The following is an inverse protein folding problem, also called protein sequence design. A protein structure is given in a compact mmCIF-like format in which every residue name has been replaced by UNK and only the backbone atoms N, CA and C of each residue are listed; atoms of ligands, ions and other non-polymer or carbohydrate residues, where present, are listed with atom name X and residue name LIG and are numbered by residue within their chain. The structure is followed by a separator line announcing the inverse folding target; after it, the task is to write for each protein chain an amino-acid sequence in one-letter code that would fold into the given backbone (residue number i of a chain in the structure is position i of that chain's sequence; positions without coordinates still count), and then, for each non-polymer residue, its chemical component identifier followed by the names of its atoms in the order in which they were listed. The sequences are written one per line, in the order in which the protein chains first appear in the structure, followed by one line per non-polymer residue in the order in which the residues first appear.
data_IF_308003512487
#
_entry.id   IF_308003512487
#
_cell.length_a   1.000
_cell.length_b   1.000
_cell.length_c   1.000
_cell.angle_alpha   90.00
_cell.angle_beta   90.00
_cell.angle_gamma   90.00
#
_symmetry.space_group_name_H-M   'P 1'
#
loop_
_entity.id
_entity.type
_entity.pdbx_description
1 polymer ?
#
# COMPACT_ATOMS: atom_id res chain seq x y z
N UNK A 1 -6.20 5.37 -14.59
CA UNK A 1 -7.42 4.79 -14.80
C UNK A 1 -7.23 3.63 -14.76
N UNK A 2 -6.33 3.06 -15.68
CA UNK A 2 -5.69 1.49 -15.38
C UNK A 2 -5.50 0.95 -14.00
N UNK A 3 -5.20 2.00 -12.72
CA UNK A 3 -4.63 1.24 -11.68
C UNK A 3 -6.06 1.10 -10.55
N UNK A 4 -6.97 1.83 -11.14
CA UNK A 4 -8.54 1.50 -10.54
C UNK A 4 -9.14 -0.28 -10.96
N UNK A 5 -8.18 -0.45 -12.34
CA UNK A 5 -8.67 -1.52 -12.75
C UNK A 5 -7.61 -2.92 -12.36
N UNK A 6 -6.57 -2.71 -11.99
CA UNK A 6 -5.38 -3.15 -11.34
C UNK A 6 -5.36 -3.41 -9.96
N UNK A 7 -6.11 -2.54 -9.46
CA UNK A 7 -6.84 -2.63 -8.13
C UNK A 7 -7.83 -3.70 -7.45
N UNK A 8 -8.91 -3.37 -8.78
CA UNK A 8 -10.24 -4.36 -8.55
C UNK A 8 -9.87 -5.93 -8.95
N UNK A 9 -8.98 -6.13 -10.18
CA UNK A 9 -7.64 -7.51 -10.22
C UNK A 9 -7.43 -7.94 -9.59
N UNK A 10 -6.34 -7.18 -8.63
CA UNK A 10 -6.11 -7.61 -7.30
C UNK A 10 -6.56 -8.41 -6.63
N UNK A 11 -7.73 -7.10 -5.50
CA UNK A 11 -7.71 -6.81 -4.28
C UNK A 11 -9.43 -7.74 -4.46
N UNK A 12 -10.38 -7.72 -5.50
CA UNK A 12 -11.36 -7.77 -5.60
C UNK A 12 -12.44 -6.25 -5.22
N UNK A 13 -14.00 -6.98 -4.93
CA UNK A 13 -14.32 -5.83 -4.74
C UNK A 13 -14.15 -4.59 -3.43
N UNK A 14 -14.51 -3.32 -4.20
CA UNK A 14 -14.03 -2.28 -3.31
C UNK A 14 -15.11 -1.58 -3.63
N UNK A 15 -15.28 -0.06 -2.59
CA UNK A 15 -15.84 0.84 -2.73
C UNK A 15 -14.73 2.07 -2.96
N UNK A 16 -15.63 3.17 -3.17
CA UNK A 16 -14.86 4.32 -4.26
C UNK A 16 -13.98 4.63 -3.09
N UNK A 17 -14.37 4.95 -2.01
CA UNK A 17 -12.93 5.74 -0.60
C UNK A 17 -11.68 4.54 -0.65
N UNK A 18 -11.85 3.24 -0.35
CA UNK A 18 -10.57 2.13 -0.06
C UNK A 18 -9.74 2.78 -1.72
N UNK A 19 -10.65 2.34 -2.81
CA UNK A 19 -9.70 2.07 -3.97
C UNK A 19 -8.85 3.47 -3.79
N UNK A 20 -9.86 5.09 -3.65
CA UNK A 20 -8.92 6.16 -3.62
C UNK A 20 -7.39 6.46 -2.92
N UNK A 21 -7.93 5.93 -1.52
CA UNK A 21 -6.86 5.43 -0.56
C UNK A 21 -5.51 4.84 -1.16
N UNK A 22 -5.94 3.77 -1.25
CA UNK A 22 -4.69 2.78 -2.16
C UNK A 22 -4.33 3.30 -2.75
N UNK A 23 -4.96 3.42 -4.11
CA UNK A 23 -3.90 4.07 -5.63
C UNK A 23 -4.07 5.59 -5.73
N UNK A 24 -4.25 6.41 -4.40
CA UNK A 24 -4.09 8.20 -4.44
C UNK A 24 -4.43 8.85 -5.28
N UNK A 25 -5.31 8.70 -5.66
CA UNK A 25 -6.73 9.16 -6.35
C UNK A 25 -7.43 10.37 -5.49
N UNK A 26 -8.00 11.12 -6.17
CA UNK A 26 -9.14 12.35 -5.79
C UNK A 26 -10.39 10.88 -5.43
N UNK A 27 -11.30 11.06 -4.35
CA UNK A 27 -12.73 9.82 -4.25
C UNK A 27 -13.54 9.96 -5.09
N UNK A 28 -13.87 11.92 -5.51
CA UNK A 28 -14.60 11.91 -6.35
C UNK A 28 -14.28 11.75 -7.73
N UNK A 29 -13.09 11.52 -8.06
CA UNK A 29 -12.96 10.86 -9.44
C UNK A 29 -12.44 9.53 -9.80
N UNK A 30 -11.89 8.99 -8.47
CA UNK A 30 -12.41 7.35 -8.61
C UNK A 30 -14.01 6.79 -8.54
N UNK A 31 -14.54 7.41 -8.34
CA UNK A 31 -16.27 7.30 -8.15
C UNK A 31 -16.83 7.26 -9.86
N UNK A 32 -16.81 8.62 -10.42
CA UNK A 32 -17.01 8.91 -11.54
C UNK A 32 -16.68 7.61 -12.61
N UNK A 33 -15.23 7.34 -12.44
CA UNK A 33 -14.52 6.41 -13.37
C UNK A 33 -15.80 5.29 -13.09
N UNK A 34 -15.93 4.89 -12.03
CA UNK A 34 -16.52 3.72 -11.49
C UNK A 34 -18.21 3.39 -11.63
N UNK A 35 -18.49 4.66 -11.93
CA UNK A 35 -19.75 5.06 -12.20
C UNK A 35 -20.09 4.60 -14.18
N UNK A 36 -19.09 5.42 -14.89
CA UNK A 36 -18.70 5.22 -16.39
C UNK A 36 -18.50 3.96 -16.83
N UNK A 37 -17.62 3.01 -15.71
CA UNK A 37 -17.43 1.81 -16.33
C UNK A 37 -18.98 0.49 -15.81
N UNK A 38 -19.44 0.77 -14.57
CA UNK A 38 -20.72 0.32 -14.72
C UNK A 38 -21.42 0.44 -15.73
N UNK A 39 -22.11 1.72 -16.31
CA UNK A 39 -22.56 1.88 -17.34
C UNK A 39 -22.34 1.31 -18.21
N UNK A 40 -20.57 1.10 -18.79
CA UNK A 40 -20.19 0.19 -20.12
C UNK A 40 -20.34 -1.25 -19.94
N UNK A 41 -20.82 -1.97 -18.50
CA UNK A 41 -20.77 -3.02 -18.45
C UNK A 41 -19.25 -3.77 -17.66
N UNK A 42 -18.37 -2.67 -17.58
CA UNK A 42 -16.77 -3.68 -17.37
C UNK A 42 -16.99 -3.59 -15.88
N UNK A 43 -18.00 -3.03 -15.21
CA UNK A 43 -17.93 -3.50 -13.94
C UNK A 43 -19.53 -3.79 -13.19
N UNK A 44 -20.01 -4.30 -12.25
CA UNK A 44 -21.02 -4.66 -11.76
C UNK A 44 -21.23 -4.14 -9.86
N UNK A 45 -21.87 -3.29 -9.68
CA UNK A 45 -22.29 -2.61 -8.66
C UNK A 45 -22.77 -3.61 -7.61
N UNK A 46 -21.77 -4.14 -6.23
CA UNK A 46 -22.85 -5.05 -5.27
C UNK A 46 -23.43 -3.65 -4.66
N UNK A 47 -24.64 -3.66 -4.12
CA UNK A 47 -25.29 -3.24 -3.20
C UNK A 47 -25.48 -3.88 -1.85
N UNK A 48 -24.34 -3.03 -1.27
CA UNK A 48 -24.12 -3.84 0.48
C UNK A 48 -24.12 -2.16 0.82
N UNK A 49 -25.68 -1.64 1.62
CA UNK A 49 -25.34 -1.00 2.73
C UNK A 49 -25.26 0.21 1.90
N UNK A 50 -25.00 1.39 2.49
CA UNK A 50 -25.20 2.78 2.00
C UNK A 50 -23.80 3.35 1.14
N UNK A 51 -23.15 2.45 1.05
CA UNK A 51 -22.09 2.31 0.11
C UNK A 51 -21.69 1.46 -1.02
N UNK A 52 -22.19 1.40 -2.54
CA UNK A 52 -22.09 0.26 -3.13
C UNK A 52 -20.35 0.02 -3.66
N UNK A 53 -20.37 -1.09 -2.89
CA UNK A 53 -19.08 -2.43 -3.69
C UNK A 53 -19.07 -2.24 -5.43
N UNK A 54 -18.11 -2.25 -5.99
CA UNK A 54 -17.76 -2.35 -7.47
C UNK A 54 -16.99 -3.49 -7.20
N UNK A 55 -17.04 -4.12 -8.71
CA UNK A 55 -16.40 -5.59 -9.11
C UNK A 55 -16.57 -5.80 -10.62
N UNK A 56 -14.99 -6.05 -10.95
CA UNK A 56 -15.21 -6.73 -12.16
C UNK A 56 -16.15 -7.75 -13.00
N UNK A 57 -16.66 -7.40 -14.05
CA UNK A 57 -17.14 -8.46 -14.45
C UNK A 57 -16.14 -9.35 -15.15
N UNK A 58 -16.40 -10.68 -15.12
CA UNK A 58 -16.18 -11.86 -16.11
C UNK A 58 -14.70 -11.90 -15.47
N UNK A 59 -13.96 -11.29 -14.14
CA UNK A 59 -12.61 -11.45 -13.62
C UNK A 59 -11.58 -12.28 -14.20
N UNK A 60 -12.18 -13.16 -14.37
CA UNK A 60 -10.84 -14.41 -15.08
C UNK A 60 -10.98 -14.64 -16.66
N UNK A 61 -11.82 -14.00 -17.31
CA UNK A 61 -11.57 -13.13 -18.64
C UNK A 61 -10.72 -12.17 -18.63
N UNK A 62 -10.51 -11.23 -17.49
CA UNK A 62 -9.33 -10.55 -17.85
C UNK A 62 -8.30 -11.08 -17.43
N UNK A 63 -8.18 -12.05 -16.39
CA UNK A 63 -6.90 -12.74 -16.48
C UNK A 63 -6.28 -13.46 -17.75
N UNK A 64 -7.46 -14.21 -18.20
CA UNK A 64 -7.04 -14.94 -19.31
C UNK A 64 -6.99 -13.64 -20.74
N UNK A 65 -7.29 -12.67 -20.90
CA UNK A 65 -6.92 -11.90 -21.56
C UNK A 65 -5.76 -11.10 -21.87
N UNK A 66 -5.08 -11.16 -20.16
CA UNK A 66 -3.73 -10.64 -19.88
C UNK A 66 -2.28 -11.56 -20.30
N UNK A 67 -3.05 -12.58 -20.58
CA UNK A 67 -2.30 -14.43 -20.29
C UNK A 67 -1.49 -14.29 -18.60
N UNK A 68 -2.49 -14.00 -17.72
CA UNK A 68 -1.78 -13.75 -16.02
C UNK A 68 -2.43 -15.21 -15.72
N UNK A 69 -2.27 -16.38 -15.44
CA UNK A 69 -2.44 -17.28 -14.65
C UNK A 69 -2.65 -17.11 -13.00
N UNK A 70 -2.26 -15.49 -12.70
CA UNK A 70 -2.69 -15.16 -11.32
C UNK A 70 -2.32 -13.51 -11.44
N UNK A 71 -3.11 -12.69 -10.22
CA UNK A 71 -1.96 -11.44 -10.60
C UNK A 71 -0.25 -11.22 -9.69
N UNK A 72 0.58 -10.60 -10.22
CA UNK A 72 1.97 -10.58 -10.02
C UNK A 72 1.46 -10.00 -8.46
N UNK A 73 2.74 -10.39 -7.75
CA UNK A 73 2.78 -9.56 -6.29
C UNK A 73 2.94 -8.06 -7.11
N UNK A 74 2.25 -7.26 -6.48
CA UNK A 74 2.53 -5.61 -6.78
C UNK A 74 2.75 -4.73 -5.57
N UNK A 75 3.74 -3.88 -5.42
CA UNK A 75 3.88 -3.39 -4.51
C UNK A 75 3.54 -1.61 -4.77
N UNK A 76 2.32 -1.37 -3.26
CA UNK A 76 1.89 -0.20 -3.11
C UNK A 76 2.68 0.59 -3.08
N UNK A 77 2.97 1.68 -4.49
CA UNK A 77 4.18 2.29 -4.13
C UNK A 77 3.55 3.58 -3.23
N UNK A 78 2.62 3.89 -3.16
CA UNK A 78 2.29 5.13 -2.42
C UNK A 78 2.77 4.96 -1.49
N UNK A 79 2.72 3.84 -0.35
CA UNK A 79 2.47 3.32 1.19
C UNK A 79 3.97 3.70 1.34
N UNK A 80 4.81 2.84 0.86
CA UNK A 80 6.38 2.55 0.38
C UNK A 80 6.55 4.04 0.31
N UNK A 81 6.65 4.94 -0.78
CA UNK A 81 7.28 6.05 -1.37
C UNK A 81 6.69 7.06 0.24
N UNK A 82 5.66 7.23 0.80
CA UNK A 82 5.18 7.56 2.15
C UNK A 82 5.93 7.21 3.27
N UNK A 83 6.26 6.39 3.50
CA UNK A 83 7.03 5.62 4.55
C UNK A 83 8.53 6.38 4.75
N UNK A 84 9.18 6.07 2.89
CA UNK A 84 11.22 6.70 3.19
C UNK A 84 10.52 8.14 2.88
N UNK A 85 9.48 9.19 3.10
CA UNK A 85 9.73 10.14 3.46
C UNK A 85 9.79 10.82 4.51
N UNK A 86 8.33 9.93 5.26
CA UNK A 86 8.70 9.77 6.85
C UNK A 86 9.78 9.76 7.49
N UNK A 87 10.74 8.29 6.89
CA UNK A 87 12.36 8.59 7.68
C UNK A 87 12.71 9.78 7.20
N UNK A 88 13.01 9.68 6.03
CA UNK A 88 13.75 10.90 5.36
C UNK A 88 14.00 12.18 6.37
N UNK A 89 12.14 12.57 6.84
CA UNK A 89 12.07 13.55 7.61
C UNK A 89 12.38 13.41 8.76
N UNK A 90 12.41 12.43 9.28
CA UNK A 90 13.08 12.28 10.56
C UNK A 90 14.43 12.44 10.44
N UNK A 91 15.24 11.98 9.73
CA UNK A 91 16.49 11.85 9.91
C UNK A 91 16.90 13.42 9.53
N UNK A 92 16.29 14.33 9.16
CA UNK A 92 16.59 15.90 8.29
C UNK A 92 16.46 16.12 9.50
N UNK A 93 15.59 16.17 10.54
CA UNK A 93 15.38 16.67 11.88
C UNK A 93 15.97 16.86 13.01
N UNK A 94 17.13 15.94 13.10
CA UNK A 94 18.27 15.98 13.77
C UNK A 94 19.32 14.38 13.61
N UNK A 95 20.92 14.94 14.07
CA UNK A 95 21.39 13.97 13.91
C UNK A 95 22.12 13.20 15.50
N UNK A 96 20.83 13.24 16.04
CA UNK A 96 20.99 12.56 17.57
C UNK A 96 20.63 11.35 17.19
N UNK A 97 20.97 10.19 17.31
CA UNK A 97 20.99 8.96 16.86
C UNK A 97 19.68 8.78 18.12
N UNK A 98 20.02 8.71 19.25
CA UNK A 98 18.99 8.45 20.31
C UNK A 98 17.49 9.31 19.70
N UNK A 99 17.72 10.51 19.64
CA UNK A 99 15.83 10.93 19.10
C UNK A 99 15.62 10.33 17.81
N UNK A 100 16.31 10.41 17.06
CA UNK A 100 16.28 9.41 15.75
C UNK A 100 15.71 8.18 16.14
N UNK A 101 16.40 6.91 16.97
CA UNK A 101 15.95 5.52 17.36
C UNK A 101 14.33 5.65 17.96
N UNK A 102 14.18 6.64 18.84
CA UNK A 102 12.92 7.09 19.11
C UNK A 102 12.04 7.34 18.08
N UNK A 103 12.17 8.20 17.50
CA UNK A 103 11.00 8.53 16.53
C UNK A 103 10.85 6.91 15.39
N UNK A 104 11.98 6.09 15.15
CA UNK A 104 11.71 5.73 14.79
C UNK A 104 10.66 4.39 15.59
N UNK A 105 10.94 4.36 16.52
CA UNK A 105 9.40 3.47 17.59
C UNK A 105 8.20 4.20 17.45
N UNK A 106 8.10 5.46 17.26
CA UNK A 106 6.80 5.86 17.25
C UNK A 106 6.15 5.07 15.79
N UNK A 107 6.95 5.50 14.50
CA UNK A 107 6.49 4.98 13.21
C UNK A 107 6.70 3.09 12.99
N UNK A 108 7.36 2.67 14.08
CA UNK A 108 7.35 0.95 13.61
C UNK A 108 6.47 0.43 13.09
N UNK A 109 5.34 0.54 13.98
CA UNK A 109 4.01 -0.45 13.31
C UNK A 109 3.14 0.08 11.95
N UNK A 110 3.46 1.04 11.73
CA UNK A 110 2.76 1.73 10.88
C UNK A 110 4.04 1.23 9.47
N UNK A 111 5.16 1.20 9.70
CA UNK A 111 6.33 0.76 9.07
C UNK A 111 6.58 -0.68 8.73
N UNK A 112 6.22 -1.79 9.51
CA UNK A 112 5.99 -3.37 9.65
C UNK A 112 4.51 -3.63 9.11
N UNK A 113 3.62 -3.00 8.98
CA UNK A 113 2.39 -3.21 8.16
C UNK A 113 2.64 -2.78 7.01
N UNK A 114 3.73 -1.87 6.25
CA UNK A 114 3.50 -1.62 4.91
C UNK A 114 5.11 -2.73 4.11
N UNK A 115 5.61 -3.17 5.50
CA UNK A 115 6.64 -3.75 5.00
C UNK A 115 6.41 -5.01 4.57
N UNK A 116 5.66 -5.70 5.66
CA UNK A 116 5.24 -7.19 5.64
C UNK A 116 4.08 -7.05 4.58
N UNK A 117 3.34 -6.28 4.26
CA UNK A 117 2.02 -6.38 3.09
C UNK A 117 3.13 -6.18 1.65
N UNK A 118 3.81 -5.74 1.90
CA UNK A 118 4.31 -5.52 0.28
C UNK A 118 5.45 -6.42 0.00
N UNK A 119 6.18 -6.51 1.23
CA UNK A 119 7.83 -7.08 0.76
C UNK A 119 7.56 -8.49 1.82
N UNK A 120 6.76 -8.70 2.62
CA UNK A 120 6.72 -9.77 3.33
C UNK A 120 7.89 -9.78 4.84
N UNK A 121 8.43 -9.01 4.85
CA UNK A 121 9.93 -8.54 5.68
C UNK A 121 8.81 -8.01 7.13
N UNK A 122 8.94 -8.15 7.96
CA UNK A 122 9.05 -7.42 9.27
C UNK A 122 10.00 -6.58 9.78
N UNK A 123 9.81 -5.55 10.99
CA UNK A 123 10.59 -4.89 11.44
C UNK A 123 10.96 -5.58 12.80
N UNK A 124 12.24 -5.34 13.24
CA UNK A 124 12.78 -5.80 14.51
C UNK A 124 11.73 -5.52 16.09
N UNK A 125 11.53 -6.25 16.52
CA UNK A 125 10.21 -5.53 18.33
C UNK A 125 11.10 -4.61 18.58
N UNK A 126 10.75 -3.35 18.67
CA UNK A 126 11.04 -2.19 19.40
C UNK A 126 11.09 -2.40 20.80
N UNK A 127 10.68 -3.29 21.53
CA UNK A 127 10.89 -3.23 23.31
C UNK A 127 12.18 -4.00 23.47
N UNK A 128 12.74 -4.79 22.45
CA UNK A 128 14.18 -5.77 22.30
C UNK A 128 15.13 -4.64 22.46
N UNK A 129 15.05 -3.43 22.28
CA UNK A 129 16.30 -2.61 21.96
C UNK A 129 15.72 -1.20 22.71
N UNK A 130 16.74 -1.11 23.70
CA UNK A 130 16.97 0.00 24.72
C UNK A 130 17.35 1.48 23.83
N UNK A 131 17.03 2.77 24.18
CA UNK A 131 17.35 3.81 24.18
C UNK A 131 17.92 4.20 22.19
N UNK A 132 19.75 4.17 22.08
CA UNK A 132 19.89 4.54 20.36
C UNK A 132 19.66 2.99 19.96
N UNK A 133 19.97 2.06 20.56
CA UNK A 133 20.36 0.73 20.01
C UNK A 133 19.38 0.13 18.98
N UNK A 134 17.98 0.65 18.48
CA UNK A 134 16.75 0.57 17.84
C UNK A 134 17.42 1.30 16.75
N UNK A 135 18.02 2.40 16.42
CA UNK A 135 18.45 2.95 14.96
C UNK A 135 18.69 1.94 13.74
N UNK A 136 20.21 0.82 14.41
CA UNK A 136 20.44 0.23 13.69
C UNK A 136 19.52 -0.91 12.90
N UNK A 137 18.87 -1.67 13.94
CA UNK A 137 17.67 -2.70 13.57
C UNK A 137 16.79 -2.04 12.50
N UNK A 138 16.31 -1.14 13.43
CA UNK A 138 15.34 -0.28 12.25
C UNK A 138 16.05 -0.22 10.48
N UNK A 139 17.30 0.97 10.29
CA UNK A 139 17.49 1.29 9.40
C UNK A 139 18.19 0.17 8.29
N UNK A 140 18.68 -1.18 9.00
CA UNK A 140 19.34 -2.51 8.78
C UNK A 140 18.14 -3.10 7.60
N UNK A 141 16.75 -2.94 8.37
CA UNK A 141 16.11 -3.37 7.75
C UNK A 141 15.35 -2.89 6.59
N UNK A 142 15.39 -1.80 6.90
CA UNK A 142 14.86 -0.65 5.53
C UNK A 142 15.72 -0.66 4.38
N UNK A 143 16.93 -1.13 4.63
CA UNK A 143 18.14 -0.56 3.34
C UNK A 143 17.91 -2.36 3.03
N UNK A 144 17.58 -3.26 3.70
CA UNK A 144 17.09 -4.79 3.24
C UNK A 144 16.64 -5.02 2.83
N UNK A 145 15.24 -4.27 3.24
CA UNK A 145 13.97 -4.35 1.64
C UNK A 145 13.99 -3.45 0.51
N UNK A 146 14.61 -2.15 0.73
CA UNK A 146 14.82 -1.61 -0.75
C UNK A 146 15.96 -2.17 -1.46
N UNK A 147 17.16 -3.05 -0.72
CA UNK A 147 17.72 -3.84 -2.27
C UNK A 147 16.59 -4.97 -2.49
N UNK A 148 15.78 -5.02 -1.94
CA UNK A 148 14.97 -6.46 -2.50
C UNK A 148 14.32 -5.77 -3.80
N UNK A 149 13.99 -4.36 -3.91
CA UNK A 149 13.49 -3.80 -5.13
C UNK A 149 14.51 -3.50 -6.10
N UNK A 150 15.44 -3.52 -6.08
CA UNK A 150 16.61 -3.58 -7.56
C UNK A 150 17.11 -4.96 -7.93
#
# INVERSE_FOLDING_TARGET
RSEIFLFLLQHGPANSNAMAREIGFAQKQVYLILENWTEAGILHRIRKGRAGNYSLQKKDHWLSLLNMTGMPETINWIQMFGLLVQIFLILKETDDTYLIASRFRDIAPKADAILSSNLGKHLPDPSRYQGEIYFAPFADTILAALHQLY
#
